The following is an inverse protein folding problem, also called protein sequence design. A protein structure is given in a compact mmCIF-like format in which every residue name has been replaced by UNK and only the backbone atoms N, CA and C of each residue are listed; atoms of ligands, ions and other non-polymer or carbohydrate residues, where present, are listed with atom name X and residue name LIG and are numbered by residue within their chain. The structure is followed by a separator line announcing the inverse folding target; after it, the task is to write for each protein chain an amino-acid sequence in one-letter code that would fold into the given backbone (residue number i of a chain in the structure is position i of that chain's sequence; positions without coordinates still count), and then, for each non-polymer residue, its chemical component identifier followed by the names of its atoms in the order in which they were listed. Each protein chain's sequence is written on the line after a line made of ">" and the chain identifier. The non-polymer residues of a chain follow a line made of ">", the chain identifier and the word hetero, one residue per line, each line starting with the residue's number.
data_IF_397282043667
#
_entry.id   IF_397282043667
#
_cell.length_a   1.000
_cell.length_b   1.000
_cell.length_c   1.000
_cell.angle_alpha   90.00
_cell.angle_beta   90.00
_cell.angle_gamma   90.00
#
_symmetry.space_group_name_H-M   'P 1'
#
loop_
_entity.id
_entity.type
_entity.pdbx_description
1 polymer ?
#
# COMPACT_ATOMS: atom_id res chain seq x y z
N UNK A 1 13.01 -6.92 14.71
CA UNK A 1 11.51 -7.05 14.46
C UNK A 1 10.78 -6.00 14.80
N UNK A 2 9.33 -5.33 14.79
CA UNK A 2 8.57 -4.22 15.61
C UNK A 2 8.25 -4.91 16.68
N UNK A 3 8.25 -3.69 17.19
CA UNK A 3 7.75 -4.21 18.93
C UNK A 3 6.31 -4.97 18.81
N UNK A 4 5.87 -4.45 18.00
CA UNK A 4 4.46 -4.45 17.81
C UNK A 4 3.71 -4.41 16.49
N UNK A 5 2.63 -4.57 16.16
CA UNK A 5 2.15 -4.31 14.67
C UNK A 5 0.81 -3.57 14.45
N UNK A 6 1.11 -2.23 13.26
CA UNK A 6 -0.26 -1.55 13.48
C UNK A 6 -0.91 -1.55 12.37
N UNK A 7 -0.83 -2.35 11.75
CA UNK A 7 -1.70 -2.95 10.55
C UNK A 7 -2.23 -4.60 10.98
N UNK A 8 -3.63 -4.86 10.85
CA UNK A 8 -3.84 -6.21 10.89
C UNK A 8 -3.60 -7.31 10.33
N UNK A 9 -3.11 -6.68 8.85
CA UNK A 9 -2.83 -7.85 8.05
C UNK A 9 -1.33 -8.10 8.55
N UNK A 10 -0.87 -7.38 9.21
CA UNK A 10 0.69 -7.72 9.73
C UNK A 10 0.68 -8.47 11.04
N UNK A 11 -0.01 -8.08 11.99
CA UNK A 11 -0.73 -8.74 13.33
C UNK A 11 -0.98 -10.14 13.13
N UNK A 12 -1.84 -10.59 11.79
CA UNK A 12 -2.27 -11.66 12.39
C UNK A 12 -1.54 -12.59 10.93
N UNK A 13 -0.61 -12.31 10.01
CA UNK A 13 0.05 -12.77 8.93
C UNK A 13 1.47 -12.39 9.18
N UNK A 14 1.81 -12.00 9.80
CA UNK A 14 3.54 -10.98 9.54
C UNK A 14 3.60 -10.50 8.41
N UNK A 15 2.73 -10.30 7.82
CA UNK A 15 2.88 -9.38 6.04
C UNK A 15 2.05 -8.07 6.11
N UNK A 16 2.77 -6.78 6.23
CA UNK A 16 2.28 -5.84 6.05
C UNK A 16 0.97 -5.39 4.71
N UNK A 17 0.43 -6.44 3.81
CA UNK A 17 -0.19 -6.24 3.28
C UNK A 17 -0.98 -7.63 2.76
N UNK A 18 -1.60 -7.56 3.38
CA UNK A 18 -3.07 -9.16 3.40
C UNK A 18 -4.75 -8.85 3.17
N UNK A 19 -5.10 -10.00 3.23
CA UNK A 19 -6.49 -10.07 2.75
C UNK A 19 -6.98 -9.04 3.82
N UNK A 20 -6.54 -8.42 4.99
CA UNK A 20 -7.39 -7.26 6.66
C UNK A 20 -7.44 -6.02 5.32
N UNK A 21 -6.13 -5.74 4.54
CA UNK A 21 -5.93 -4.72 3.88
C UNK A 21 -6.88 -4.45 2.81
N UNK A 22 -7.23 -5.28 2.04
CA UNK A 22 -8.24 -5.17 1.27
C UNK A 22 -9.72 -5.63 1.18
N UNK A 23 -10.21 -6.50 2.72
CA UNK A 23 -11.32 -6.33 2.83
C UNK A 23 -11.52 -4.67 3.60
N UNK A 24 -10.96 -4.20 4.42
CA UNK A 24 -10.91 -2.71 5.03
C UNK A 24 -10.80 -1.30 3.51
N UNK A 25 -10.03 -1.50 2.58
CA UNK A 25 -10.01 -1.00 1.71
C UNK A 25 -11.79 -1.03 0.76
N UNK A 26 -12.23 -2.21 0.86
CA UNK A 26 -13.50 -2.35 0.27
C UNK A 26 -14.76 -1.62 1.05
N UNK A 27 -14.58 -1.79 2.45
CA UNK A 27 -15.32 -0.94 3.63
C UNK A 27 -15.04 0.23 3.40
N UNK A 28 -14.05 0.88 3.19
CA UNK A 28 -13.98 2.58 3.24
C UNK A 28 -14.69 2.79 1.56
N UNK A 29 -14.36 1.81 0.39
CA UNK A 29 -15.11 2.37 -0.87
C UNK A 29 -16.80 2.41 -0.82
N UNK A 30 -16.88 0.97 -0.05
CA UNK A 30 -18.54 0.99 0.00
C UNK A 30 -19.17 2.86 1.08
N UNK A 31 -18.72 2.64 2.12
CA UNK A 31 -19.01 3.85 2.55
C UNK A 31 -18.42 5.34 2.07
N UNK A 32 -18.09 5.78 0.76
CA UNK A 32 -17.66 6.70 0.23
C UNK A 32 -16.21 7.18 0.41
N UNK A 33 -15.75 6.63 1.39
CA UNK A 33 -14.48 7.07 2.08
C UNK A 33 -13.57 6.67 1.04
N UNK A 34 -12.01 7.78 0.93
CA UNK A 34 -10.79 7.52 0.63
C UNK A 34 -9.76 7.74 0.96
N UNK A 35 -8.83 6.75 1.74
CA UNK A 35 -7.72 6.45 2.86
C UNK A 35 -6.81 7.86 2.14
N UNK A 36 -7.18 9.38 2.73
CA UNK A 36 -5.86 10.54 2.38
C UNK A 36 -4.63 9.79 3.10
N UNK A 37 -3.61 9.64 2.47
CA UNK A 37 -2.04 9.96 2.88
C UNK A 37 -1.70 8.28 2.40
N UNK A 38 -0.34 7.87 3.10
CA UNK A 38 0.35 7.16 2.56
C UNK A 38 0.41 5.61 3.88
N UNK A 39 -1.04 5.69 4.54
CA UNK A 39 -1.07 4.37 5.33
C UNK A 39 -1.89 3.52 4.92
N UNK A 40 -2.05 2.26 4.28
CA UNK A 40 -2.49 1.19 4.37
C UNK A 40 -3.90 0.86 5.12
N UNK A 41 -4.87 1.32 4.45
CA UNK A 41 -6.03 0.48 5.03
C UNK A 41 -6.30 -0.35 6.32
N UNK A 42 -5.36 -1.18 6.23
CA UNK A 42 -5.92 -1.90 7.40
C UNK A 42 -5.02 -1.68 8.61
N UNK A 43 -4.16 -0.22 8.84
CA UNK A 43 -4.00 0.18 9.92
C UNK A 43 -4.49 0.78 10.81
N UNK A 44 -4.14 0.36 11.87
CA UNK A 44 -5.31 0.69 13.28
C UNK A 44 -5.84 2.16 13.10
N UNK A 45 -4.84 3.25 13.24
CA UNK A 45 -5.43 4.88 13.13
C UNK A 45 -6.85 4.81 12.35
N UNK A 46 -6.45 3.94 10.63
CA UNK A 46 -7.76 4.51 9.77
C UNK A 46 -9.68 3.05 10.21
N UNK A 47 -8.72 2.02 10.90
CA UNK A 47 -9.60 1.22 11.44
C UNK A 47 -10.40 1.88 12.44
N UNK A 48 -9.56 2.49 13.41
CA UNK A 48 -10.48 3.12 14.56
C UNK A 48 -11.48 4.34 14.04
N UNK A 49 -10.57 5.33 13.15
CA UNK A 49 -11.14 6.23 12.49
C UNK A 49 -12.54 6.06 11.86
N UNK A 50 -12.46 4.63 10.83
CA UNK A 50 -13.53 4.38 10.37
C UNK A 50 -14.91 3.68 11.61
N UNK A 51 -14.48 2.95 12.45
CA UNK A 51 -15.19 2.87 13.83
C UNK A 51 -15.87 3.83 14.50
N UNK A 52 -15.32 5.10 14.80
CA UNK A 52 -15.77 6.46 14.92
C UNK A 52 -17.03 7.02 13.94
N UNK A 53 -16.11 6.89 12.67
CA UNK A 53 -17.51 7.08 11.59
C UNK A 53 -18.62 6.71 11.50
N UNK A 54 -18.82 5.16 11.70
CA UNK A 54 -19.65 4.05 11.66
C UNK A 54 -21.36 4.84 12.77
N UNK A 55 -20.04 5.40 13.99
CA UNK A 55 -21.08 5.56 15.36
C UNK A 55 -21.73 6.86 14.89
N UNK A 56 -21.38 7.81 14.14
CA UNK A 56 -21.63 9.17 14.46
C UNK A 56 -22.71 9.04 13.07
N UNK A 57 -22.80 8.29 12.62
CA UNK A 57 -23.90 8.05 11.32
C UNK A 57 -25.72 7.56 11.78
N UNK A 58 -25.31 6.67 12.76
CA UNK A 58 -27.13 6.97 13.56
C UNK A 58 -28.06 6.07 13.13
N UNK A 59 -27.32 4.89 12.51
CA UNK A 59 -28.68 3.91 12.56
C UNK A 59 -27.84 2.44 12.53
N UNK A 60 -26.80 2.15 12.77
CA UNK A 60 -26.34 0.55 12.84
C UNK A 60 -25.52 0.21 14.29
N UNK A 61 -26.38 0.13 15.20
CA UNK A 61 -25.18 -1.15 16.50
C UNK A 61 -24.93 -2.40 15.57
N UNK A 62 -25.37 -2.63 14.84
CA UNK A 62 -25.43 -3.95 13.61
C UNK A 62 -24.01 -3.67 12.88
N UNK A 63 -23.82 -2.58 12.60
CA UNK A 63 -22.35 -2.63 11.87
C UNK A 63 -21.11 -2.40 12.42
N UNK A 64 -21.52 -1.78 13.59
CA UNK A 64 -20.67 -1.62 14.28
C UNK A 64 -20.16 -2.85 15.47
N UNK A 65 -21.13 -3.46 15.44
CA UNK A 65 -20.93 -4.69 16.50
C UNK A 65 -20.74 -5.85 15.53
N UNK A 66 -20.53 -5.70 13.80
CA UNK A 66 -20.13 -7.01 12.96
C UNK A 66 -18.54 -6.21 12.55
N UNK A 67 -18.22 -5.02 12.55
CA UNK A 67 -16.57 -4.24 12.88
C UNK A 67 -15.97 -4.63 13.96
N UNK A 68 -16.10 -4.61 15.06
CA UNK A 68 -15.64 -5.11 16.37
C UNK A 68 -15.66 -6.71 16.62
N UNK A 69 -16.86 -7.31 15.90
CA UNK A 69 -16.82 -8.80 16.15
C UNK A 69 -15.65 -9.70 15.29
N UNK A 70 -15.78 -8.99 14.09
CA UNK A 70 -14.66 -9.42 13.04
C UNK A 70 -13.27 -8.53 13.01
N UNK A 71 -13.24 -7.28 13.64
CA UNK A 71 -11.98 -6.79 13.42
C UNK A 71 -11.46 -6.20 14.83
N UNK A 72 -12.57 -6.22 16.26
CA UNK A 72 -11.72 -5.65 17.14
C UNK A 72 -11.48 -6.88 18.10
N UNK A 73 -10.81 -8.26 18.38
CA UNK A 73 -9.89 -9.14 18.92
C UNK A 73 -8.33 -8.54 18.29
N UNK A 74 -7.97 -8.41 17.25
CA UNK A 74 -6.26 -7.59 17.23
C UNK A 74 -6.15 -6.82 17.22
N UNK A 75 -7.16 -5.44 17.34
CA UNK A 75 -7.11 -4.38 18.03
C UNK A 75 -6.90 -4.36 19.84
N UNK A 76 -7.58 -5.67 20.31
CA UNK A 76 -7.66 -5.40 21.71
C UNK A 76 -6.12 -6.51 22.24
N UNK A 77 -5.66 -7.16 21.08
CA UNK A 77 -4.03 -7.92 21.29
C UNK A 77 -3.03 -6.42 21.28
N UNK A 78 -3.13 -5.94 20.07
CA UNK A 78 -2.65 -4.74 19.88
C UNK A 78 -2.83 -3.56 21.52
N UNK A 79 -3.64 -3.17 21.81
CA UNK A 79 -3.83 -2.33 22.88
C UNK A 79 -3.33 -3.03 24.38
N UNK A 80 -3.03 -4.66 24.52
CA UNK A 80 -2.47 -5.77 25.73
C UNK A 80 -1.16 -5.16 25.51
N UNK A 81 -0.54 -5.40 23.94
CA UNK A 81 1.07 -5.14 23.58
C UNK A 81 1.70 -3.85 23.95
N UNK A 82 0.85 -2.53 23.10
CA UNK A 82 1.08 -1.67 23.86
C UNK A 82 1.36 -0.78 25.40
N UNK A 83 0.21 -1.71 26.34
CA UNK A 83 0.10 -1.90 27.98
C UNK A 83 1.63 -2.11 28.33
N UNK A 84 1.86 -3.44 27.67
CA UNK A 84 3.55 -3.66 27.83
C UNK A 84 4.69 -3.55 27.31
N UNK A 85 4.61 -2.20 26.50
CA UNK A 85 5.28 -1.52 26.01
C UNK A 85 6.58 -1.08 26.93
N UNK A 86 6.43 -1.02 28.23
CA UNK A 86 7.50 -0.42 29.27
C UNK A 86 7.95 1.14 28.35
N UNK A 87 6.64 1.95 27.51
CA UNK A 87 7.08 3.22 27.19
C UNK A 87 5.90 3.71 27.69
N UNK A 88 5.61 4.60 28.49
CA UNK A 88 5.49 5.35 29.47
C UNK A 88 3.77 5.90 29.10
N UNK A 89 4.12 6.65 27.41
CA UNK A 89 3.04 6.68 26.54
C UNK A 89 1.82 5.83 26.28
N UNK A 90 2.65 4.83 25.37
CA UNK A 90 1.84 4.26 24.66
C UNK A 90 1.36 2.74 26.11
N UNK A 91 1.70 2.52 27.06
CA UNK A 91 1.11 2.19 28.07
C UNK A 91 0.23 2.37 28.65
N UNK A 92 0.02 3.30 28.88
CA UNK A 92 -1.82 4.12 29.24
C UNK A 92 -2.52 4.00 27.86
N UNK A 93 -2.07 4.45 26.64
CA UNK A 93 -2.69 3.93 25.43
C UNK A 93 -3.02 2.74 25.07
N UNK A 94 -2.23 2.06 25.45
CA UNK A 94 -2.92 0.64 24.89
C UNK A 94 -3.44 0.02 26.40
N UNK A 95 -3.76 0.66 27.04
CA UNK A 95 -4.58 0.24 28.32
C UNK A 95 -6.16 0.79 27.99
N UNK A 96 -6.31 1.82 27.85
CA UNK A 96 -7.07 2.46 27.35
C UNK A 96 -7.82 1.68 26.24
N UNK A 97 -7.15 1.52 25.01
CA UNK A 97 -7.67 0.59 23.90
C UNK A 97 -8.24 -0.47 24.11
N UNK A 98 -7.41 -0.85 25.07
CA UNK A 98 -7.87 -2.82 25.14
C UNK A 98 -9.15 -2.67 26.11
N UNK A 99 -9.09 -2.19 27.25
CA UNK A 99 -10.23 -1.77 27.90
C UNK A 99 -11.44 -1.35 27.80
N UNK A 100 -11.20 -0.66 26.96
CA UNK A 100 -12.83 -0.12 25.73
C UNK A 100 -13.41 -1.10 24.82
N UNK A 101 -12.37 -1.66 24.10
CA UNK A 101 -12.75 -2.36 23.46
C UNK A 101 -13.42 -3.78 23.78
N UNK A 102 -12.79 -4.10 24.59
CA UNK A 102 -13.30 -5.55 25.85
C UNK A 102 -14.23 -5.23 26.38
N UNK A 103 -15.37 -4.03 26.77
CA UNK A 103 -16.17 -3.00 27.12
C UNK A 103 -17.42 -3.52 25.82
N UNK A 104 -16.93 -2.57 25.10
CA UNK A 104 -17.78 -2.86 23.62
C UNK A 104 -17.93 -4.13 23.08
N UNK A 105 -17.16 -4.98 23.41
CA UNK A 105 -17.57 -5.91 22.69
C UNK A 105 -18.10 -6.90 23.77
N UNK A 106 -18.41 -6.93 25.22
CA UNK A 106 -19.15 -7.51 25.77
C UNK A 106 -20.82 -7.12 25.84
N UNK A 107 -20.99 -5.59 25.33
CA UNK A 107 -22.03 -5.01 26.15
C UNK A 107 -22.77 -5.39 24.13
N UNK A 108 -22.25 -6.33 23.13
CA UNK A 108 -22.05 -6.37 21.64
C UNK A 108 -23.16 -8.13 21.78
N UNK A 109 -23.21 -8.25 22.94
CA UNK A 109 -23.46 -9.99 22.89
C UNK A 109 -24.56 -10.05 23.97
N UNK A 110 -24.89 -8.87 24.90
CA UNK A 110 -25.92 -9.10 25.98
C UNK A 110 -27.42 -8.68 25.45
N UNK A 111 -27.50 -8.21 23.96
CA UNK A 111 -29.25 -8.04 23.43
C UNK A 111 -29.11 -8.85 22.31
N UNK A 112 -29.55 -9.75 22.66
CA UNK A 112 -30.44 -10.98 21.81
C UNK A 112 -31.48 -10.68 21.79
N UNK A 113 -32.45 -10.34 20.61
CA UNK A 113 -33.79 -10.45 20.30
C UNK A 113 -34.13 -11.37 19.40
N UNK A 114 -35.19 -12.08 20.40
CA UNK A 114 -35.54 -13.46 19.74
C UNK A 114 -36.05 -13.53 18.29
N UNK A 115 -35.31 -14.56 17.77
CA UNK A 115 -35.92 -14.75 16.31
C UNK A 115 -37.37 -15.01 16.79
N UNK A 116 -38.10 -14.58 15.63
CA UNK A 116 -39.71 -15.09 15.62
C UNK A 116 -39.55 -15.06 13.87
N UNK A 117 -40.86 -16.79 14.06
CA UNK A 117 -40.65 -17.27 12.82
C UNK A 117 -42.09 -16.60 11.99
N UNK A 118 -42.39 -17.07 10.81
CA UNK A 118 -43.14 -16.72 10.10
C UNK A 118 -43.45 -15.65 9.62
N UNK A 119 -44.35 -14.99 7.84
CA UNK A 119 -44.62 -16.04 6.67
C UNK A 119 -45.19 -15.17 5.86
N UNK A 120 -44.59 -15.34 4.51
CA UNK A 120 -45.33 -15.22 3.10
C UNK A 120 -45.93 -14.05 2.75
N UNK A 121 -45.19 -12.80 1.93
CA UNK A 121 -45.61 -12.90 0.77
C UNK A 121 -45.21 -11.85 -0.31
N UNK A 122 -44.92 -12.10 -1.45
CA UNK A 122 -44.65 -11.34 -2.77
C UNK A 122 -44.01 -11.80 -3.74
N UNK A 123 -44.42 -13.03 -4.66
CA UNK A 123 -43.87 -12.81 -6.16
C UNK A 123 -43.89 -12.00 -6.78
N UNK A 124 -42.24 -11.76 -7.34
CA UNK A 124 -42.59 -11.44 -8.43
C UNK A 124 -41.62 -11.72 -9.67
N UNK A 125 -41.96 -12.61 -10.54
CA UNK A 125 -40.69 -13.12 -11.07
C UNK A 125 -39.89 -12.48 -12.06
N UNK A 126 -38.85 -12.74 -11.78
CA UNK A 126 -37.36 -12.07 -13.00
C UNK A 126 -37.41 -13.36 -13.84
N UNK A 127 -37.80 -12.96 -14.72
CA UNK A 127 -37.63 -13.29 -16.14
C UNK A 127 -36.61 -13.72 -16.58
N UNK A 128 -35.90 -14.58 -17.04
CA UNK A 128 -34.67 -15.07 -17.87
C UNK A 128 -34.96 -14.57 -19.03
N UNK A 129 -34.37 -13.74 -19.53
CA UNK A 129 -34.36 -13.18 -20.89
C UNK A 129 -32.92 -13.44 -21.38
N UNK A 130 -32.51 -14.15 -21.69
CA UNK A 130 -31.50 -14.53 -22.47
C UNK A 130 -30.45 -13.65 -23.42
N UNK A 131 -29.77 -12.51 -22.56
CA UNK A 131 -29.01 -11.55 -23.69
C UNK A 131 -27.90 -12.19 -24.32
N UNK A 132 -28.12 -12.10 -25.55
CA UNK A 132 -27.13 -12.55 -26.77
C UNK A 132 -25.33 -11.95 -26.23
N UNK A 133 -24.43 -13.12 -26.48
CA UNK A 133 -23.50 -12.73 -26.73
C UNK A 133 -23.33 -11.65 -27.60
N UNK A 134 -22.73 -10.35 -27.10
CA UNK A 134 -22.57 -9.62 -28.15
C UNK A 134 -20.98 -9.45 -27.98
N UNK A 135 -20.48 -9.91 -29.43
CA UNK A 135 -18.96 -9.62 -29.28
C UNK A 135 -18.24 -8.36 -29.93
N UNK A 136 -18.38 -7.47 -28.66
CA UNK A 136 -17.17 -6.41 -28.77
C UNK A 136 -15.85 -6.49 -29.34
N UNK A 137 -15.66 -6.24 -30.80
CA UNK A 137 -14.66 -6.27 -30.82
C UNK A 137 -13.80 -4.94 -30.58
N UNK A 138 -13.01 -5.02 -29.74
CA UNK A 138 -11.92 -4.36 -28.97
C UNK A 138 -11.10 -3.73 -29.51
N UNK A 139 -10.49 -2.75 -30.51
CA UNK A 139 -9.39 -2.58 -31.16
C UNK A 139 -8.12 -2.84 -29.94
N UNK A 140 -7.43 -2.92 -30.02
CA UNK A 140 -5.79 -3.41 -29.86
C UNK A 140 -5.51 -2.41 -28.43
N UNK A 141 -6.40 -2.28 -27.35
CA UNK A 141 -5.72 -0.53 -26.30
C UNK A 141 -4.23 -1.01 -26.17
N UNK A 142 -3.55 0.58 -27.29
CA UNK A 142 -2.42 0.36 -27.21
C UNK A 142 -1.09 0.29 -25.96
N UNK A 143 -0.77 -1.04 -25.74
CA UNK A 143 0.40 -1.09 -24.49
C UNK A 143 0.90 0.47 -24.06
N UNK A 144 0.25 0.78 -23.14
CA UNK A 144 1.07 1.91 -22.11
C UNK A 144 1.63 1.37 -21.19
N UNK A 145 2.95 1.50 -21.38
CA UNK A 145 3.96 1.17 -20.66
C UNK A 145 3.82 2.71 -19.17
N UNK A 146 4.69 2.15 -18.25
CA UNK A 146 5.15 3.30 -17.43
C UNK A 146 6.37 3.99 -17.79
N UNK A 147 6.23 5.24 -18.01
CA UNK A 147 7.90 5.73 -17.82
C UNK A 147 8.01 6.76 -16.66
N UNK A 148 9.33 7.41 -17.00
CA UNK A 148 9.63 8.57 -15.99
C UNK A 148 10.15 9.90 -16.86
N UNK A 149 8.92 10.29 -17.45
CA UNK A 149 9.64 11.54 -18.12
C UNK A 149 10.93 12.26 -17.67
N UNK A 150 10.53 12.77 -16.57
CA UNK A 150 11.41 13.23 -16.08
C UNK A 150 12.30 12.65 -14.48
N UNK A 151 13.53 12.59 -14.78
CA UNK A 151 13.87 11.77 -13.33
C UNK A 151 13.77 12.33 -11.99
N UNK A 152 14.23 13.74 -12.27
CA UNK A 152 13.98 14.64 -11.13
C UNK A 152 12.85 14.36 -10.12
N UNK A 153 11.54 14.69 -10.99
CA UNK A 153 10.30 14.32 -10.38
C UNK A 153 10.21 13.07 -9.32
N UNK A 154 10.94 11.93 -9.54
CA UNK A 154 10.85 10.53 -9.11
C UNK A 154 12.04 10.35 -7.74
N UNK A 155 11.48 10.51 -6.74
CA UNK A 155 11.94 10.12 -5.09
C UNK A 155 12.30 8.92 -4.99
N UNK A 156 12.02 8.05 -5.67
CA UNK A 156 12.28 6.34 -5.58
C UNK A 156 11.50 5.69 -4.06
N UNK A 157 10.24 6.80 -3.74
CA UNK A 157 9.90 6.21 -2.40
C UNK A 157 9.25 4.64 -2.20
N UNK A 158 9.17 4.21 -3.87
CA UNK A 158 8.27 3.13 -3.93
C UNK A 158 7.09 2.68 -3.79
N UNK A 159 6.27 3.32 -3.65
CA UNK A 159 5.16 3.04 -3.86
C UNK A 159 4.48 2.48 -5.32
N UNK A 160 5.16 3.06 -6.19
CA UNK A 160 4.66 2.36 -7.54
C UNK A 160 4.47 1.27 -8.07
N UNK A 161 5.79 0.58 -7.45
CA UNK A 161 6.44 -0.87 -6.78
C UNK A 161 5.37 -1.83 -5.76
N UNK A 162 4.94 -1.05 -4.58
CA UNK A 162 3.88 -1.86 -3.77
C UNK A 162 2.11 -1.66 -4.52
N UNK A 163 2.34 -0.53 -4.89
CA UNK A 163 0.48 -1.02 -5.58
C UNK A 163 0.99 -1.82 -6.95
N UNK A 164 1.71 -2.30 -7.45
CA UNK A 164 1.90 -3.50 -8.61
C UNK A 164 1.18 -4.69 -8.50
N UNK A 165 0.15 -4.99 -9.01
CA UNK A 165 -0.48 -6.12 -8.71
C UNK A 165 0.23 -7.34 -9.21
N UNK A 166 1.18 -6.98 -10.01
CA UNK A 166 1.56 -8.01 -11.02
C UNK A 166 3.36 -8.25 -10.59
N UNK A 167 3.86 -7.46 -10.01
CA UNK A 167 5.07 -7.25 -9.45
C UNK A 167 6.09 -6.83 -10.81
N UNK A 168 5.41 -5.76 -11.60
CA UNK A 168 6.02 -5.45 -13.03
C UNK A 168 7.42 -4.53 -12.78
N UNK A 169 6.79 -3.28 -11.57
CA UNK A 169 7.78 -2.53 -10.91
C UNK A 169 7.77 -2.61 -9.63
N UNK A 170 9.81 -3.27 -9.44
CA UNK A 170 10.53 -3.26 -8.72
C UNK A 170 11.48 -2.04 -8.36
N UNK A 171 11.49 -2.03 -6.85
CA UNK A 171 13.08 -1.50 -6.41
C UNK A 171 13.51 -2.11 -5.72
N UNK A 172 14.49 -2.02 -6.52
CA UNK A 172 16.17 -3.08 -6.06
C UNK A 172 17.22 -2.38 -5.82
N UNK A 173 18.18 -3.02 -4.37
CA UNK A 173 19.11 -1.66 -3.61
C UNK A 173 20.38 -2.20 -3.89
N UNK A 174 21.15 -2.11 -4.33
CA UNK A 174 22.51 -2.53 -3.95
C UNK A 174 23.21 -1.58 -2.60
N UNK A 175 24.84 -1.68 -2.90
CA UNK A 175 25.96 -1.01 -1.80
C UNK A 175 25.48 0.08 -2.25
N UNK A 176 25.14 1.12 -3.32
CA UNK A 176 25.65 2.01 -4.25
C UNK A 176 24.22 2.82 -4.46
N UNK A 177 23.27 2.01 -4.75
CA UNK A 177 22.04 2.81 -5.21
C UNK A 177 20.88 2.17 -5.25
N UNK A 178 19.83 2.54 -5.41
CA UNK A 178 18.67 1.93 -5.45
C UNK A 178 17.88 2.49 -6.77
N UNK A 179 17.83 1.27 -7.38
CA UNK A 179 16.78 1.26 -8.85
C UNK A 179 15.49 0.85 -8.87
N UNK A 180 14.54 1.75 -9.46
CA UNK A 180 13.23 1.22 -9.45
C UNK A 180 13.29 1.20 -11.39
N UNK A 181 13.06 -0.63 -11.56
CA UNK A 181 13.11 -1.76 -13.17
C UNK A 181 11.44 -1.78 -12.63
N UNK A 182 11.15 -1.89 -14.52
CA UNK A 182 10.07 -1.94 -14.82
C UNK A 182 10.32 -3.63 -15.48
N UNK A 183 9.64 -4.82 -15.22
CA UNK A 183 9.80 -5.62 -15.91
C UNK A 183 8.12 -5.89 -17.09
N UNK A 184 8.07 -5.32 -18.53
CA UNK A 184 7.40 -5.34 -19.15
C UNK A 184 5.98 -6.46 -19.67
N UNK A 185 7.20 -7.57 -19.74
CA UNK A 185 6.56 -8.88 -19.72
C UNK A 185 5.38 -9.50 -18.96
N UNK A 186 5.29 -8.70 -17.43
CA UNK A 186 4.87 -8.83 -16.24
C UNK A 186 4.09 -7.32 -16.34
N UNK A 187 3.99 -6.39 -16.83
CA UNK A 187 3.10 -5.37 -16.99
C UNK A 187 1.93 -6.00 -17.75
N UNK A 188 0.65 -5.60 -16.94
CA UNK A 188 -1.04 -5.51 -17.53
C UNK A 188 -1.60 -3.84 -17.75
N UNK A 189 -0.78 -2.98 -17.88
CA UNK A 189 -1.16 -1.89 -17.80
C UNK A 189 -2.63 -1.06 -17.12
N UNK A 190 -2.02 -1.57 -15.87
CA UNK A 190 -3.55 -1.19 -14.99
C UNK A 190 -3.54 0.21 -14.68
N UNK A 191 -2.12 0.83 -14.74
CA UNK A 191 -2.27 2.69 -14.16
C UNK A 191 -2.24 2.86 -12.77
N UNK A 192 -2.29 1.44 -12.47
CA UNK A 192 -2.25 2.00 -10.68
C UNK A 192 -0.65 2.74 -10.32
N UNK A 193 0.27 2.79 -11.09
CA UNK A 193 1.78 2.89 -10.30
C UNK A 193 1.60 4.84 -10.54
N UNK A 194 0.78 4.97 -12.00
CA UNK A 194 0.30 6.41 -12.12
C UNK A 194 -0.36 7.43 -11.54
N UNK A 195 -1.61 6.46 -10.65
CA UNK A 195 -2.42 6.87 -9.70
C UNK A 195 -1.69 7.39 -8.36
N UNK A 196 -1.05 6.54 -7.99
CA UNK A 196 -0.45 6.66 -6.73
C UNK A 196 0.46 7.07 -6.81
N UNK A 197 1.04 8.00 -7.60
CA UNK A 197 2.29 8.62 -7.32
C UNK A 197 1.94 9.96 -7.46
N UNK A 198 2.33 10.77 -6.18
CA UNK A 198 1.84 11.52 -5.45
C UNK A 198 3.05 12.99 -5.91
N UNK A 199 3.88 12.52 -6.52
CA UNK A 199 4.86 13.50 -7.59
C UNK A 199 4.53 13.72 -8.61
N UNK A 200 3.80 12.96 -9.04
CA UNK A 200 3.60 12.61 -10.76
C UNK A 200 4.19 12.03 -11.41
N UNK A 201 5.20 11.54 -11.14
CA UNK A 201 6.83 11.74 -11.90
C UNK A 201 6.41 10.13 -12.87
N UNK A 202 5.25 9.55 -12.71
CA UNK A 202 5.21 8.44 -13.57
C UNK A 202 4.31 8.94 -14.24
N UNK A 203 4.57 8.17 -15.65
CA UNK A 203 3.17 8.63 -16.89
C UNK A 203 3.49 6.99 -17.94
N UNK A 204 1.80 7.12 -17.93
CA UNK A 204 1.32 5.76 -19.08
C UNK A 204 2.01 6.70 -20.28
N UNK A 205 2.62 6.02 -21.45
CA UNK A 205 2.74 6.40 -22.40
C UNK A 205 2.51 4.64 -23.58
N UNK A 206 2.10 5.24 -24.56
CA UNK A 206 2.09 3.87 -25.46
C UNK A 206 3.49 3.91 -26.39
N UNK A 207 4.22 2.31 -26.45
CA UNK A 207 5.02 2.80 -27.24
C UNK A 207 5.23 3.17 -28.70
N UNK A 208 5.25 3.84 -29.46
CA UNK A 208 6.20 3.93 -30.62
C UNK A 208 7.47 3.68 -30.36
N UNK A 209 8.42 2.42 -31.21
CA UNK A 209 9.56 2.09 -30.70
C UNK A 209 10.49 3.26 -31.00
N UNK A 210 11.07 3.80 -30.00
CA UNK A 210 12.11 4.83 -29.83
C UNK A 210 13.03 3.86 -30.57
N UNK A 211 13.43 4.31 -31.79
CA UNK A 211 14.88 3.53 -32.11
C UNK A 211 16.28 4.47 -31.46
N UNK A 212 16.62 3.59 -30.65
CA UNK A 212 18.24 4.07 -30.05
C UNK A 212 18.94 4.00 -30.79
N UNK A 213 19.13 5.65 -31.62
CA UNK A 213 20.23 6.09 -32.82
C UNK A 213 21.79 4.72 -31.74
N UNK A 214 22.15 4.09 -31.95
CA UNK A 214 23.87 3.13 -31.66
C UNK A 214 24.18 3.33 -33.18
N UNK A 215 24.67 3.88 -33.55
CA UNK A 215 26.01 4.02 -34.63
C UNK A 215 26.18 2.61 -34.79
N UNK A 216 26.15 2.45 -36.35
CA UNK A 216 26.43 0.77 -37.16
C UNK A 216 28.36 0.74 -36.69
N UNK A 217 28.33 -0.12 -35.93
CA UNK A 217 29.44 -0.83 -36.18
C UNK A 217 28.94 -2.35 -36.52
N UNK A 218 29.78 -2.84 -37.91
CA UNK A 218 29.22 -4.15 -38.49
C UNK A 218 30.48 -4.81 -37.66
N UNK A 219 30.10 -6.48 -37.62
CA UNK A 219 31.41 -7.34 -37.48
C UNK A 219 30.16 -8.66 -37.02
N UNK A 220 30.71 -9.42 -38.32
CA UNK A 220 29.75 -10.41 -38.85
C UNK A 220 29.56 -11.68 -38.08
N UNK A 221 28.60 -12.28 -38.55
CA UNK A 221 27.91 -13.41 -38.10
C UNK A 221 28.26 -14.50 -36.60
N UNK A 222 27.74 -14.86 -35.46
CA UNK A 222 27.80 -16.54 -35.02
C UNK A 222 25.94 -16.46 -34.55
N UNK A 223 25.70 -17.40 -34.45
CA UNK A 223 24.37 -18.04 -34.56
C UNK A 223 23.56 -17.61 -33.39
N UNK A 224 22.91 -17.22 -33.43
CA UNK A 224 21.75 -16.07 -32.14
C UNK A 224 21.09 -17.09 -32.00
N UNK A 225 21.22 -17.93 -30.77
CA UNK A 225 20.30 -18.46 -29.84
C UNK A 225 19.17 -17.24 -29.06
N UNK A 226 17.81 -17.23 -29.61
CA UNK A 226 17.22 -16.61 -28.80
C UNK A 226 16.35 -16.82 -27.85
N UNK A 227 17.67 -16.70 -26.38
CA UNK A 227 16.75 -16.97 -25.15
C UNK A 227 15.97 -15.25 -25.55
N UNK A 228 15.14 -14.77 -25.52
CA UNK A 228 14.19 -13.99 -25.38
C UNK A 228 14.40 -13.65 -23.54
N UNK A 229 15.28 -13.28 -22.81
CA UNK A 229 15.58 -12.79 -21.61
C UNK A 229 14.48 -11.33 -21.72
N UNK A 230 13.07 -11.08 -21.40
CA UNK A 230 12.94 -9.57 -21.38
C UNK A 230 13.86 -9.23 -20.26
N UNK A 231 15.11 -8.16 -20.50
CA UNK A 231 15.38 -7.41 -19.47
C UNK A 231 14.41 -6.15 -18.85
N UNK A 232 14.52 -6.20 -17.63
CA UNK A 232 14.18 -5.28 -16.73
C UNK A 232 14.39 -4.29 -17.94
N UNK A 233 13.77 -2.91 -17.93
CA UNK A 233 14.02 -1.69 -17.98
C UNK A 233 14.06 -0.63 -16.70
N UNK A 234 15.02 -0.07 -16.61
CA UNK A 234 15.72 1.14 -15.51
C UNK A 234 14.72 1.94 -15.83
N UNK A 235 14.07 2.58 -15.14
CA UNK A 235 13.47 3.56 -14.89
C UNK A 235 13.88 4.84 -13.85
N UNK A 236 14.30 4.39 -13.08
CA UNK A 236 14.98 5.40 -12.45
C UNK A 236 15.77 5.10 -11.32
N UNK A 237 17.15 5.34 -11.22
CA UNK A 237 18.43 4.56 -10.39
C UNK A 237 18.40 6.37 -9.25
N UNK A 238 19.37 5.84 -7.84
CA UNK A 238 19.86 6.89 -7.26
C UNK A 238 21.17 6.95 -5.86
N UNK A 239 22.21 7.45 -6.27
CA UNK A 239 23.19 6.83 -5.46
C UNK A 239 22.29 6.80 -3.76
N UNK A 240 23.00 5.91 -2.71
CA UNK A 240 22.70 6.15 -1.44
C UNK A 240 23.73 7.12 -0.70
N UNK A 241 22.49 8.00 0.07
CA UNK A 241 22.96 8.79 1.21
C UNK A 241 23.64 8.39 2.25
N UNK A 242 24.70 8.51 3.13
CA UNK A 242 25.37 7.91 4.42
C UNK A 242 25.01 8.70 5.01
N UNK A 243 25.30 7.89 6.39
CA UNK A 243 25.10 8.68 7.62
C UNK A 243 26.70 9.80 7.55
N UNK A 244 26.46 10.76 8.14
CA UNK A 244 27.35 11.74 8.08
C UNK A 244 28.18 11.27 9.43
N UNK A 245 27.57 10.33 10.49
CA UNK A 245 28.32 10.03 11.67
C UNK A 245 28.94 8.50 11.68
N UNK A 246 28.66 7.88 10.88
CA UNK A 246 28.72 6.46 10.90
C UNK A 246 29.19 5.87 9.27
N UNK A 247 29.03 6.78 8.60
CA UNK A 247 29.02 6.16 6.80
C UNK A 247 28.13 4.78 6.82
N UNK A 248 26.88 4.57 7.41
CA UNK A 248 26.40 3.55 6.93
C UNK A 248 25.43 4.39 5.72
N UNK A 249 24.46 3.50 5.00
CA UNK A 249 23.68 3.76 4.30
C UNK A 249 22.71 3.74 4.92
N UNK A 250 21.72 5.02 4.60
CA UNK A 250 21.14 5.32 4.94
C UNK A 250 18.80 5.14 3.82
N UNK A 251 19.20 5.68 3.11
CA UNK A 251 17.90 6.28 2.31
C UNK A 251 19.41 6.58 1.07
N UNK A 252 17.81 6.76 -0.08
CA UNK A 252 18.29 6.94 -1.49
C UNK A 252 18.51 8.63 -1.62
N UNK A 253 19.88 9.09 -2.29
CA UNK A 253 19.85 10.74 -2.05
C UNK A 253 19.05 11.49 -2.72
N UNK A 254 17.87 10.80 -3.98
CA UNK A 254 16.86 10.93 -4.19
C UNK A 254 15.31 11.29 -3.16
N UNK A 255 15.34 10.64 -2.32
CA UNK A 255 14.42 10.47 -1.19
C UNK A 255 15.03 11.58 -0.30
N UNK A 256 16.15 11.29 0.24
CA UNK A 256 16.79 12.07 1.15
C UNK A 256 16.63 13.77 0.82
N UNK A 257 16.64 14.54 -0.45
CA UNK A 257 16.71 15.39 -1.34
C UNK A 257 15.17 16.37 -1.23
N UNK A 258 14.56 14.94 -1.36
CA UNK A 258 13.13 15.51 -1.58
C UNK A 258 12.59 15.43 0.32
N UNK A 259 12.98 15.10 0.94
CA UNK A 259 12.58 15.27 2.51
C UNK A 259 13.28 16.40 2.46
N UNK A 260 14.19 16.89 3.07
CA UNK A 260 14.62 18.53 2.59
C UNK A 260 14.49 19.24 2.46
N UNK A 261 13.51 19.38 1.28
CA UNK A 261 13.06 20.53 0.03
C UNK A 261 11.64 20.04 1.04
N UNK A 262 10.78 19.28 1.64
CA UNK A 262 10.10 19.57 2.07
C UNK A 262 9.64 19.69 3.41
N UNK A 263 10.33 19.69 4.61
CA UNK A 263 10.56 20.36 5.81
C UNK A 263 11.64 20.75 6.02
N UNK A 264 12.41 20.90 4.86
CA UNK A 264 13.67 21.89 5.45
C UNK A 264 15.21 21.08 6.00
N UNK A 265 16.32 21.49 6.06
CA UNK A 265 17.34 20.54 6.33
C UNK A 265 17.86 20.96 7.53
N UNK A 266 17.61 19.39 8.74
CA UNK A 266 17.91 19.25 9.54
C UNK A 266 19.03 18.34 9.73
N UNK A 267 19.87 18.35 10.34
CA UNK A 267 20.96 17.57 11.34
C UNK A 267 20.98 16.07 11.09
N UNK A 268 19.41 15.78 11.46
CA UNK A 268 18.85 14.35 11.89
C UNK A 268 18.63 13.85 11.01
N UNK A 269 18.21 14.20 9.80
CA UNK A 269 17.50 13.43 8.46
C UNK A 269 19.14 13.34 7.67
N UNK A 270 19.94 13.49 8.00
CA UNK A 270 21.55 12.70 7.79
C UNK A 270 22.29 11.95 8.90
N UNK A 271 21.62 10.95 9.33
CA UNK A 271 22.05 10.50 10.54
C UNK A 271 21.05 9.27 10.21
N UNK A 272 21.73 7.96 10.28
CA UNK A 272 20.80 6.47 10.30
C UNK A 272 20.34 6.42 11.78
N UNK A 273 19.19 5.58 11.53
CA UNK A 273 18.42 5.12 12.89
C UNK A 273 19.11 5.34 14.12
N UNK A 274 20.57 4.25 14.09
CA UNK A 274 20.95 4.38 15.58
C UNK A 274 22.11 5.27 15.71
N UNK A 275 22.52 6.59 15.18
CA UNK A 275 23.52 7.76 15.59
C UNK A 275 22.23 8.57 15.61
N UNK A 276 21.20 8.87 15.12
CA UNK A 276 19.72 9.70 15.78
C UNK A 276 19.10 9.81 16.97
N UNK A 277 19.20 8.67 17.20
CA UNK A 277 19.41 7.95 19.01
C UNK A 277 19.85 8.48 20.08
N UNK A 278 20.96 8.74 19.59
CA UNK A 278 22.17 9.31 20.32
C UNK A 278 22.04 11.45 20.31
N UNK A 279 20.78 11.94 19.49
CA UNK A 279 20.63 13.36 19.67
C UNK A 279 19.86 13.70 20.62
N UNK A 280 19.35 12.74 21.20
CA UNK A 280 18.31 13.06 22.36
C UNK A 280 18.56 12.91 23.73
N UNK A 281 20.18 12.32 24.42
CA UNK A 281 20.68 12.33 25.22
C UNK A 281 21.78 13.47 25.58
#
# INVERSE_FOLDING_TARGET
>A
RPRFWLYESAARTGKILGEPTFAMAQLLQAAGLETAGAELPDHISLELAFLSYLVERDNISLYEKQFLEKRGAWMIDLGRALAQSGDAVYAIIGALLANWLIESTQHATSRSIPVGRNTSTAQHAIRNTHHATRTTQHAPRATLLPIIPNPDNCTLCGFCAQVCPTRALKVLEDRRQTILALDPAECIHCGKCEKICGTKAIALIGNEPQSTQHATRNTKHETRNTQHATRNTILRHSPLAYCQKCGRPIVSQAELDYIVSQIGDAAWQHLCLDCRATLYV
#
